data_IF_488571712015
#
_entry.id   IF_488571712015
#
_cell.length_a   1.000
_cell.length_b   1.000
_cell.length_c   1.000
_cell.angle_alpha   90.00
_cell.angle_beta   90.00
_cell.angle_gamma   90.00
#
_symmetry.space_group_name_H-M   'P 1'
#
loop_
_entity.id
_entity.type
_entity.pdbx_description
1 polymer ?
#
# COMPACT_ATOMS: atom_id res chain seq x y z
N UNK A 1 -8.27 -14.01 -34.44
CA UNK A 1 -7.51 -14.81 -33.89
C UNK A 1 -7.68 -14.65 -31.94
N UNK A 2 -8.42 -14.30 -31.14
CA UNK A 2 -8.96 -13.97 -29.92
C UNK A 2 -7.12 -13.93 -29.19
N UNK A 3 -7.54 -12.78 -28.89
CA UNK A 3 -6.44 -12.25 -27.82
C UNK A 3 -6.82 -12.60 -26.35
N UNK A 4 -5.92 -13.38 -25.67
CA UNK A 4 -6.62 -13.75 -24.04
C UNK A 4 -5.99 -12.77 -23.72
N UNK A 5 -7.29 -12.15 -22.69
CA UNK A 5 -7.27 -11.07 -21.87
C UNK A 5 -6.13 -11.82 -20.80
N UNK A 6 -5.42 -11.94 -20.52
CA UNK A 6 -4.69 -12.12 -19.03
C UNK A 6 -5.02 -11.44 -17.99
N UNK A 7 -6.05 -11.53 -17.15
CA UNK A 7 -6.20 -10.89 -16.33
C UNK A 7 -5.92 -11.65 -14.52
N UNK A 8 -3.98 -10.83 -14.63
CA UNK A 8 -3.40 -11.51 -13.54
C UNK A 8 -4.19 -11.29 -12.74
N UNK A 9 -5.67 -11.55 -12.02
CA UNK A 9 -6.02 -11.30 -10.30
C UNK A 9 -5.20 -11.59 -9.68
N UNK A 10 -4.56 -10.34 -9.09
CA UNK A 10 -3.63 -10.62 -7.93
C UNK A 10 -4.00 -11.19 -6.98
N UNK A 11 -4.01 -12.50 -6.30
CA UNK A 11 -4.88 -12.87 -5.74
C UNK A 11 -4.13 -11.80 -4.19
N UNK A 12 -4.75 -10.94 -4.18
CA UNK A 12 -3.98 -9.20 -2.64
C UNK A 12 -4.43 -10.16 -1.84
N UNK A 13 -3.02 -10.30 -0.86
CA UNK A 13 -3.59 -10.63 0.21
C UNK A 13 -4.01 -9.60 1.33
N UNK A 14 -5.67 -10.49 1.52
CA UNK A 14 -6.45 -9.57 2.19
C UNK A 14 -6.20 -9.31 3.98
N UNK A 15 -4.89 -8.11 4.02
CA UNK A 15 -4.86 -7.78 5.27
C UNK A 15 -6.13 -7.53 6.05
N UNK A 16 -6.10 -7.89 7.63
CA UNK A 16 -7.15 -7.18 8.10
C UNK A 16 -6.75 -5.56 8.58
N UNK A 17 -7.45 -4.82 7.95
CA UNK A 17 -7.27 -3.47 7.70
C UNK A 17 -7.80 -2.58 8.91
N UNK A 18 -7.26 -2.01 9.90
CA UNK A 18 -8.35 -0.71 10.42
C UNK A 18 -7.62 0.56 10.53
N UNK A 19 -8.97 1.63 10.24
CA UNK A 19 -9.05 2.79 9.57
C UNK A 19 -8.98 3.75 11.34
N UNK A 20 -8.03 4.21 11.20
CA UNK A 20 -7.81 5.30 12.24
C UNK A 20 -8.15 6.46 12.13
N UNK A 21 -9.00 7.25 12.35
CA UNK A 21 -8.93 8.50 12.35
C UNK A 21 -8.81 8.79 10.87
N UNK A 22 -9.30 7.80 9.42
CA UNK A 22 -9.60 8.25 8.43
C UNK A 22 -11.35 8.02 7.80
N UNK A 23 -11.50 9.70 7.17
CA UNK A 23 -13.05 9.98 6.77
C UNK A 23 -12.89 10.04 5.20
N UNK A 24 -11.59 10.02 4.60
CA UNK A 24 -11.43 9.93 3.47
C UNK A 24 -11.25 8.60 2.57
N UNK A 25 -11.85 8.35 1.18
CA UNK A 25 -11.70 7.21 0.76
C UNK A 25 -10.17 6.15 0.38
N UNK A 26 -9.91 5.73 1.35
CA UNK A 26 -7.99 4.95 1.07
C UNK A 26 -7.72 3.57 0.37
N UNK A 27 -8.87 3.45 -0.66
CA UNK A 27 -8.99 1.82 -1.21
C UNK A 27 -7.69 2.00 -2.13
N UNK A 28 -7.32 2.94 -2.56
CA UNK A 28 -5.93 3.01 -3.53
C UNK A 28 -4.67 2.68 -2.60
N UNK A 29 -4.59 3.20 -1.41
CA UNK A 29 -3.59 3.03 -0.48
C UNK A 29 -3.78 1.28 -0.18
N UNK A 30 -4.80 1.25 0.77
CA UNK A 30 -5.03 -0.16 1.03
C UNK A 30 -4.41 -1.50 -0.15
N UNK A 31 -4.69 -0.91 -1.92
CA UNK A 31 -4.62 -1.67 -2.36
C UNK A 31 -2.90 -1.58 -3.25
N UNK A 32 -2.78 -0.56 -2.81
CA UNK A 32 -0.98 -0.45 -2.77
C UNK A 32 -0.20 -0.45 -1.89
N UNK A 33 -0.41 -1.13 -1.02
CA UNK A 33 0.36 -1.72 0.00
C UNK A 33 -0.06 -3.04 -0.18
N UNK A 34 -0.86 -3.60 -0.10
CA UNK A 34 -1.21 -5.29 -0.08
C UNK A 34 0.11 -5.98 -2.03
N UNK A 35 -0.14 -4.85 -2.55
CA UNK A 35 1.03 -5.60 -3.70
C UNK A 35 2.23 -4.95 -3.66
N UNK A 36 2.28 -3.78 -2.57
CA UNK A 36 4.36 -3.80 -2.76
C UNK A 36 4.61 -5.36 -1.27
N UNK A 37 3.75 -5.51 -0.59
CA UNK A 37 4.24 -6.20 0.68
C UNK A 37 4.15 -8.06 -0.43
N UNK A 38 2.92 -7.88 -1.34
CA UNK A 38 4.08 -9.24 -1.86
C UNK A 38 4.84 -9.80 -2.55
N UNK A 39 5.53 -8.24 -3.13
CA UNK A 39 6.66 -7.58 -3.92
C UNK A 39 7.71 -7.67 -2.64
N UNK A 40 7.64 -7.90 -1.53
CA UNK A 40 8.87 -7.48 -0.28
C UNK A 40 9.20 -8.59 0.11
N UNK A 41 10.40 -9.14 -0.29
CA UNK A 41 10.60 -10.29 0.82
C UNK A 41 10.61 -10.06 2.31
N UNK A 42 9.95 -11.00 3.23
CA UNK A 42 10.19 -10.96 4.76
C UNK A 42 8.80 -10.13 4.59
N UNK A 43 7.72 -9.44 4.26
CA UNK A 43 6.23 -9.35 4.48
C UNK A 43 5.54 -9.59 4.11
N UNK A 44 6.05 -11.07 3.43
CA UNK A 44 4.93 -11.92 2.85
C UNK A 44 3.81 -12.43 4.07
N UNK A 45 4.48 -12.48 4.98
CA UNK A 45 3.25 -13.26 6.44
C UNK A 45 2.63 -12.20 7.18
N UNK A 46 2.31 -10.80 6.74
CA UNK A 46 1.85 -9.73 7.56
C UNK A 46 0.41 -10.19 7.10
N UNK A 47 -0.15 -10.18 8.25
CA UNK A 47 -2.15 -10.47 8.57
C UNK A 47 -2.53 -8.89 8.93
N UNK A 48 -2.56 -7.97 10.00
CA UNK A 48 -2.70 -7.06 9.76
C UNK A 48 -2.31 -5.43 9.38
N UNK A 49 -2.86 -4.95 8.93
CA UNK A 49 -2.88 -2.84 8.42
C UNK A 49 -3.33 -2.08 9.04
N UNK A 50 -2.35 -1.03 9.53
CA UNK A 50 -3.63 0.24 9.98
C UNK A 50 -3.21 1.11 9.73
N UNK A 51 -4.41 1.89 9.03
CA UNK A 51 -3.91 3.67 7.99
C UNK A 51 -4.08 4.63 9.18
N UNK A 52 -3.25 5.64 9.38
CA UNK A 52 -3.54 6.35 10.56
C UNK A 52 -3.64 8.04 9.55
N UNK A 53 -5.24 8.90 9.83
CA UNK A 53 -5.48 9.97 9.48
C UNK A 53 -6.05 9.25 8.12
N UNK A 54 -5.87 10.64 7.74
CA UNK A 54 -6.24 11.30 5.82
C UNK A 54 -5.07 11.33 5.23
N UNK A 55 -5.17 10.82 3.86
CA UNK A 55 -3.92 11.64 3.20
C UNK A 55 -3.67 13.03 3.29
N UNK A 56 -2.74 12.90 3.28
CA UNK A 56 -2.40 14.88 3.51
C UNK A 56 -0.63 14.85 3.29
N UNK A 57 -0.27 15.58 2.37
CA UNK A 57 1.12 16.65 2.10
C UNK A 57 1.86 16.51 3.35
N UNK A 58 3.04 16.38 3.16
CA UNK A 58 4.07 16.72 4.61
C UNK A 58 5.45 17.94 3.21
N UNK A 59 5.16 19.67 3.32
CA UNK A 59 5.24 20.28 2.64
C UNK A 59 7.10 20.39 3.08
N UNK A 60 7.01 20.35 4.41
CA UNK A 60 8.56 21.00 5.18
C UNK A 60 9.45 20.00 5.02
N UNK A 61 9.08 18.60 4.37
CA UNK A 61 10.29 17.94 3.28
C UNK A 61 9.92 17.55 2.09
N UNK A 62 9.14 18.35 1.03
CA UNK A 62 8.64 17.90 -0.23
C UNK A 62 7.68 16.82 -0.64
N UNK A 63 7.13 16.35 0.84
CA UNK A 63 6.79 15.42 0.96
C UNK A 63 5.30 15.15 0.33
N UNK A 64 5.09 14.75 -0.99
CA UNK A 64 3.52 14.84 -2.05
C UNK A 64 2.24 14.49 -0.56
N UNK A 65 1.81 14.46 -0.76
CA UNK A 65 -0.37 13.95 -0.29
C UNK A 65 0.46 12.02 -0.65
N UNK A 66 0.38 11.31 0.65
CA UNK A 66 -0.08 10.36 1.31
C UNK A 66 -0.53 9.71 2.07
N UNK A 67 -1.02 8.37 2.08
CA UNK A 67 -1.49 7.61 3.43
C UNK A 67 -0.54 7.32 4.27
N UNK A 68 -0.36 7.30 5.39
CA UNK A 68 0.47 6.75 6.44
C UNK A 68 -0.38 5.71 7.11
N UNK A 69 0.83 4.93 7.13
CA UNK A 69 0.45 3.71 8.14
C UNK A 69 1.28 2.50 8.75
N UNK A 70 0.98 1.38 9.04
CA UNK A 70 1.70 0.65 9.95
C UNK A 70 1.47 -0.63 9.53
N UNK A 71 1.86 -1.87 9.17
CA UNK A 71 2.01 -3.25 8.72
C UNK A 71 2.41 -4.51 9.77
N UNK A 72 1.51 -4.85 10.47
CA UNK A 72 2.27 -6.30 11.23
C UNK A 72 1.74 -7.58 11.19
N UNK A 73 2.00 -8.63 12.41
CA UNK A 73 1.06 -9.16 12.63
C UNK A 73 -0.29 -9.10 13.66
N UNK A 74 -1.20 -9.88 13.92
CA UNK A 74 -2.24 -10.23 15.01
C UNK A 74 -2.62 -8.89 15.34
N UNK A 75 -2.90 -8.23 15.82
CA UNK A 75 -2.95 -6.65 17.02
C UNK A 75 -1.98 -6.63 17.23
N UNK A 76 -2.06 -4.88 16.19
CA UNK A 76 -0.86 -3.92 15.83
C UNK A 76 -0.25 -3.48 17.50
N UNK A 77 -0.51 -3.94 18.50
CA UNK A 77 -0.43 -2.87 19.78
C UNK A 77 1.38 -3.43 20.08
N UNK A 78 2.09 -2.89 20.97
CA UNK A 78 3.18 -3.35 21.16
C UNK A 78 4.45 -3.29 19.67
N UNK A 79 5.37 -4.92 19.93
CA UNK A 79 5.69 -5.36 18.90
C UNK A 79 5.96 -5.95 17.97
N UNK A 80 4.36 -6.25 17.66
CA UNK A 80 4.16 -6.85 16.55
C UNK A 80 3.90 -6.12 15.28
N UNK A 81 4.15 -4.47 15.19
CA UNK A 81 4.31 -3.69 14.20
C UNK A 81 5.46 -4.62 13.47
N UNK A 82 5.81 -4.52 12.30
CA UNK A 82 6.54 -4.97 12.02
C UNK A 82 7.67 -4.04 10.95
N UNK A 83 6.77 -2.89 10.01
CA UNK A 83 7.39 -1.75 9.53
C UNK A 83 5.96 -0.77 9.47
N UNK A 84 6.28 0.53 9.35
CA UNK A 84 5.40 1.70 8.61
C UNK A 84 5.79 1.83 7.34
N UNK A 85 4.74 2.49 6.77
CA UNK A 85 4.31 2.82 5.51
C UNK A 85 4.24 3.96 4.95
N UNK A 86 4.37 4.31 3.77
CA UNK A 86 3.97 5.86 3.31
C UNK A 86 3.52 5.31 1.87
N UNK A 87 1.95 5.43 1.59
CA UNK A 87 1.61 4.55 0.03
C UNK A 87 1.14 6.12 -0.85
N UNK A 88 1.08 5.98 -2.01
CA UNK A 88 1.12 7.65 -2.75
C UNK A 88 0.62 6.85 -3.62
N UNK A 89 -0.51 8.33 -4.45
CA UNK A 89 -1.65 7.64 -5.34
C UNK A 89 -0.79 7.06 -6.34
N UNK A 90 0.97 7.13 -6.64
CA UNK A 90 1.10 7.20 -7.43
C UNK A 90 1.73 5.79 -7.94
N UNK A 91 1.15 5.05 -7.40
CA UNK A 91 1.71 3.67 -7.01
C UNK A 91 3.01 3.49 -6.00
N UNK A 92 3.63 4.37 -5.71
CA UNK A 92 4.63 4.45 -5.08
C UNK A 92 3.94 4.06 -3.40
N UNK A 93 4.86 2.97 -2.79
CA UNK A 93 5.19 2.71 -1.37
C UNK A 93 6.23 3.30 -0.93
N UNK A 94 6.64 3.86 0.52
CA UNK A 94 7.84 3.68 1.19
C UNK A 94 7.57 3.07 2.71
N UNK A 95 8.81 2.10 2.57
CA UNK A 95 8.43 1.61 4.14
C UNK A 95 9.28 2.05 5.02
N UNK A 96 9.11 2.58 5.93
CA UNK A 96 9.79 2.68 7.03
C UNK A 96 11.16 2.47 7.50
N UNK A 97 11.27 0.97 7.31
CA UNK A 97 12.64 -0.07 7.70
C UNK A 97 13.21 -0.21 6.20
N UNK A 98 14.92 0.52 6.43
CA UNK A 98 15.39 0.82 5.15
C UNK A 98 15.82 -0.94 4.57
N UNK A 99 15.19 -1.59 4.97
CA UNK A 99 15.68 -3.38 4.68
C UNK A 99 14.33 -3.72 3.40
N UNK A 100 13.38 -3.30 3.84
CA UNK A 100 12.06 -3.10 2.69
C UNK A 100 11.99 -2.16 1.43
N UNK A 101 12.75 -0.78 1.86
CA UNK A 101 13.16 0.10 0.78
C UNK A 101 11.70 0.71 0.22
N UNK A 102 11.60 0.91 -1.12
CA UNK A 102 10.75 1.21 -1.64
C UNK A 102 9.89 0.56 -3.08
N UNK A 103 9.02 0.44 -2.97
CA UNK A 103 8.25 -0.38 -4.16
C UNK A 103 7.60 0.53 -4.98
N UNK A 104 7.47 0.53 -6.25
CA UNK A 104 6.66 0.71 -7.35
C UNK A 104 5.45 -0.24 -7.32
N UNK A 105 4.29 -0.07 -7.04
CA UNK A 105 3.17 -0.54 -7.89
C UNK A 105 2.94 -0.47 -9.18
N UNK A 106 2.38 -1.27 -10.22
CA UNK A 106 1.64 -0.82 -11.00
C UNK A 106 0.43 -0.45 -10.78
N UNK A 107 -0.32 0.76 -10.89
CA UNK A 107 -1.43 0.73 -11.11
C UNK A 107 -1.82 0.92 -12.26
N UNK A 108 -2.26 -0.39 -13.03
CA UNK A 108 -2.63 -0.74 -14.31
C UNK A 108 -4.22 -0.08 -14.53
N UNK A 109 -3.73 1.45 -14.32
CA UNK A 109 -4.57 2.43 -15.19
C UNK A 109 -4.25 2.81 -16.08
N UNK A 110 -3.76 2.28 -17.15
CA UNK A 110 -3.14 2.38 -18.58
C UNK A 110 -4.46 2.11 -19.38
N UNK A 111 -6.18 2.32 -19.11
CA UNK A 111 -6.88 2.61 -20.12
C UNK A 111 -7.23 3.72 -20.62
N UNK A 112 -6.63 4.79 -21.78
CA UNK A 112 -6.91 5.74 -22.00
C UNK A 112 -5.89 6.24 -22.44
N UNK A 113 -5.68 5.93 -23.91
CA UNK A 113 -5.31 6.75 -25.24
C UNK A 113 -4.79 5.99 -26.39
N UNK A 114 -5.42 5.77 -27.20
CA UNK A 114 -6.06 5.20 -28.34
C UNK A 114 -6.84 5.59 -29.41
N UNK A 115 -6.58 7.32 -29.49
CA UNK A 115 -7.98 7.47 -30.72
C UNK A 115 -6.77 7.33 -31.78
#
# INVERSE_FOLDING_TARGET
MSRAFSTTSNYLKKLKWTLNGTTEPVDWAIRNVEAAIDKTPGLKNVDTGVVNGNPHPTPSNNDPEHVSGAVGFEDMQGRKRITSFHAYKSGLVKFSKKIFGQVVVSTDESESSQA
#
